data_IF_346887588830
#
_entry.id   IF_346887588830
#
_cell.length_a   1.000
_cell.length_b   1.000
_cell.length_c   1.000
_cell.angle_alpha   90.00
_cell.angle_beta   90.00
_cell.angle_gamma   90.00
#
_symmetry.space_group_name_H-M   'P 1'
#
loop_
_entity.id
_entity.type
_entity.pdbx_description
1 polymer ?
#
# COMPACT_ATOMS: atom_id res chain seq x y z
N UNK A 1 44.40 34.25 -12.18
CA UNK A 1 43.44 33.99 -12.52
C UNK A 1 42.46 32.83 -12.26
N UNK A 2 41.21 32.97 -11.53
CA UNK A 2 40.17 32.52 -10.82
C UNK A 2 39.89 31.17 -12.26
N UNK A 3 39.71 29.85 -11.39
CA UNK A 3 39.42 29.03 -12.30
C UNK A 3 38.69 28.41 -11.84
N UNK A 4 36.91 28.59 -11.72
CA UNK A 4 35.64 27.97 -11.34
C UNK A 4 35.54 26.84 -11.80
N UNK A 5 35.87 25.60 -10.86
CA UNK A 5 35.49 24.53 -11.52
C UNK A 5 34.89 23.32 -10.25
N UNK A 6 34.61 23.51 -8.79
CA UNK A 6 34.24 22.89 -7.94
C UNK A 6 32.59 23.10 -7.42
N UNK A 7 31.97 23.92 -8.48
CA UNK A 7 30.43 23.84 -7.97
C UNK A 7 29.14 23.64 -8.65
N UNK A 8 29.72 22.14 -8.90
CA UNK A 8 28.05 21.63 -10.23
C UNK A 8 28.03 20.15 -9.50
N UNK A 9 27.50 20.16 -8.24
CA UNK A 9 26.78 18.75 -7.89
C UNK A 9 25.87 19.02 -6.75
N UNK A 10 25.80 20.32 -6.11
CA UNK A 10 24.86 20.06 -4.86
C UNK A 10 23.12 20.12 -5.30
N UNK A 11 23.19 20.75 -6.79
CA UNK A 11 21.54 20.44 -6.88
C UNK A 11 20.63 19.59 -7.48
N UNK A 12 21.22 18.14 -7.37
CA UNK A 12 20.51 17.30 -7.61
C UNK A 12 20.40 16.23 -6.41
N UNK A 13 20.84 16.69 -5.36
CA UNK A 13 20.25 16.14 -3.87
C UNK A 13 19.23 16.65 -3.35
N UNK A 14 18.78 17.71 -3.88
CA UNK A 14 17.16 18.03 -3.30
C UNK A 14 16.44 18.22 -3.73
N UNK A 15 16.11 17.45 -4.99
CA UNK A 15 14.82 16.78 -5.65
C UNK A 15 14.36 15.45 -5.45
N UNK A 16 15.28 14.65 -4.07
CA UNK A 16 14.91 13.39 -4.06
C UNK A 16 14.17 13.33 -2.47
N UNK A 17 14.85 14.78 -1.92
CA UNK A 17 14.08 14.59 -0.46
C UNK A 17 12.70 14.89 -0.06
N UNK A 18 11.67 15.76 -0.83
CA UNK A 18 10.17 16.18 -0.84
C UNK A 18 9.50 15.19 -1.69
N UNK A 19 10.06 13.88 -1.51
CA UNK A 19 8.83 12.54 -1.66
C UNK A 19 8.23 12.80 -0.89
N UNK A 20 6.57 13.22 -0.73
CA UNK A 20 5.79 12.93 -0.33
C UNK A 20 5.38 11.58 -0.37
N UNK A 21 5.52 11.11 1.21
CA UNK A 21 5.33 9.95 1.67
C UNK A 21 3.83 9.71 1.97
N UNK A 22 2.92 8.74 1.25
CA UNK A 22 1.66 8.80 1.32
C UNK A 22 1.37 7.18 1.93
N UNK A 23 0.71 7.51 2.72
CA UNK A 23 0.66 5.83 3.71
C UNK A 23 -1.07 6.09 3.56
N UNK A 24 -1.16 4.59 3.72
CA UNK A 24 -2.59 3.70 3.66
C UNK A 24 -2.99 3.39 4.62
N UNK A 25 -4.06 3.22 5.45
CA UNK A 25 -4.72 2.42 6.45
C UNK A 25 -5.00 1.47 5.90
N UNK A 26 -4.74 -0.24 6.46
CA UNK A 26 -5.26 -1.48 5.82
C UNK A 26 -5.35 -2.52 7.01
N UNK A 27 -6.47 -3.07 6.92
CA UNK A 27 -6.66 -4.40 7.67
C UNK A 27 -5.84 -4.99 7.42
N UNK A 28 -4.90 -6.00 7.95
CA UNK A 28 -4.06 -7.11 7.30
C UNK A 28 -3.99 -8.40 8.76
N UNK A 29 -4.26 -9.33 8.14
CA UNK A 29 -4.42 -10.73 8.84
C UNK A 29 -2.79 -11.26 8.99
N UNK A 30 -2.25 -12.16 9.68
CA UNK A 30 -0.78 -12.66 9.43
C UNK A 30 -0.91 -13.78 9.75
N UNK A 31 -2.26 -14.98 10.10
CA UNK A 31 -2.67 -16.65 10.37
C UNK A 31 -4.06 -16.21 10.08
N UNK A 32 -4.55 -17.23 9.70
CA UNK A 32 -6.18 -17.31 9.38
C UNK A 32 -6.61 -18.04 10.65
N UNK A 33 -8.17 -17.80 10.66
CA UNK A 33 -9.25 -18.02 12.06
C UNK A 33 -9.98 -17.05 12.31
N UNK A 34 -10.49 -16.79 13.31
CA UNK A 34 -11.67 -16.17 13.58
C UNK A 34 -11.43 -14.19 13.36
N UNK A 35 -12.34 -14.04 12.44
CA UNK A 35 -11.81 -12.39 11.84
C UNK A 35 -11.41 -11.60 13.15
N UNK A 36 -12.21 -11.23 13.76
CA UNK A 36 -12.05 -10.27 14.88
C UNK A 36 -10.95 -10.45 15.55
N UNK A 37 -10.17 -11.61 15.66
CA UNK A 37 -8.73 -12.02 16.66
C UNK A 37 -7.92 -11.84 15.36
N UNK A 38 -8.11 -12.15 14.47
CA UNK A 38 -7.00 -11.84 13.23
C UNK A 38 -6.59 -10.81 12.14
N UNK A 39 -7.68 -9.72 12.49
CA UNK A 39 -7.68 -8.77 11.61
C UNK A 39 -6.83 -7.40 12.47
N UNK A 40 -5.76 -6.69 12.59
CA UNK A 40 -5.30 -6.12 12.91
C UNK A 40 -4.63 -4.69 11.97
N UNK A 41 -5.62 -3.07 12.20
CA UNK A 41 -5.39 -2.28 11.52
C UNK A 41 -3.89 -1.61 11.05
N UNK A 42 -3.19 -1.54 9.89
CA UNK A 42 -1.61 -1.22 10.16
C UNK A 42 -1.82 -0.06 9.21
N UNK A 43 -1.12 0.74 9.62
CA UNK A 43 -0.15 1.85 8.46
C UNK A 43 0.77 1.87 7.59
N UNK A 44 0.75 1.57 6.12
CA UNK A 44 1.47 1.28 5.62
C UNK A 44 2.00 2.04 4.58
N UNK A 45 3.61 2.71 4.72
CA UNK A 45 4.01 3.75 3.19
C UNK A 45 3.66 3.03 2.09
N UNK A 46 3.27 3.85 1.21
CA UNK A 46 2.79 3.71 -0.25
C UNK A 46 4.78 4.19 -1.00
N UNK A 47 4.83 3.26 -1.75
CA UNK A 47 5.85 3.09 -2.76
C UNK A 47 5.49 4.06 -4.14
N UNK A 48 6.56 4.40 -5.07
CA UNK A 48 6.34 4.70 -6.67
C UNK A 48 4.86 3.99 -7.12
N UNK A 49 4.40 4.41 -7.51
CA UNK A 49 3.66 3.18 -8.77
C UNK A 49 4.63 3.31 -9.89
N UNK A 50 4.26 1.06 -10.39
CA UNK A 50 5.27 1.06 -11.57
C UNK A 50 4.95 1.34 -13.09
N UNK A 51 5.35 1.00 -13.69
CA UNK A 51 5.47 0.89 -14.70
C UNK A 51 4.04 -0.06 -15.02
N UNK A 52 2.96 0.36 -15.52
CA UNK A 52 1.30 0.00 -16.00
C UNK A 52 0.27 -0.40 -14.86
N UNK A 53 1.07 0.30 -13.68
CA UNK A 53 0.05 0.32 -12.42
C UNK A 53 -0.53 1.72 -12.37
N UNK A 54 -1.24 1.46 -11.81
CA UNK A 54 -2.58 2.78 -10.87
C UNK A 54 -2.39 2.84 -9.14
N UNK A 55 -2.29 4.32 -8.98
CA UNK A 55 -2.72 4.22 -7.37
C UNK A 55 -4.32 4.66 -7.51
N UNK A 56 -4.72 4.03 -6.73
CA UNK A 56 -6.26 3.87 -6.45
C UNK A 56 -6.65 4.26 -4.67
N UNK A 57 -7.63 5.33 -4.62
CA UNK A 57 -8.19 5.51 -3.57
C UNK A 57 -8.95 5.34 -3.23
N UNK A 58 -9.18 4.07 -2.56
CA UNK A 58 -10.62 3.53 -2.04
C UNK A 58 -11.79 4.26 -1.54
N UNK A 59 -12.70 4.21 -1.96
CA UNK A 59 -13.67 5.14 -1.39
C UNK A 59 -14.57 4.61 -0.59
N UNK A 60 -15.00 2.97 -0.86
CA UNK A 60 -15.36 2.46 -0.07
C UNK A 60 -15.29 0.77 -0.18
N UNK A 61 -15.42 -0.43 0.38
CA UNK A 61 -15.32 -1.90 0.06
C UNK A 61 -16.37 -2.42 0.96
N UNK A 62 -17.14 -3.15 0.30
CA UNK A 62 -18.20 -4.02 0.84
C UNK A 62 -17.95 -5.17 1.77
N UNK A 63 -18.43 -5.73 3.11
CA UNK A 63 -17.79 -6.53 3.45
C UNK A 63 -18.59 -8.19 3.40
N UNK A 64 -18.02 -9.30 2.48
CA UNK A 64 -18.92 -10.06 2.09
C UNK A 64 -18.54 -11.50 3.07
N UNK A 65 -19.54 -12.49 2.20
CA UNK A 65 -18.72 -14.13 3.32
C UNK A 65 -17.59 -14.07 2.90
N UNK A 66 -17.48 -14.14 1.39
CA UNK A 66 -16.25 -14.49 0.74
C UNK A 66 -15.05 -14.00 1.68
N UNK A 67 -15.19 -12.60 2.21
CA UNK A 67 -13.53 -11.97 2.65
C UNK A 67 -13.76 -12.45 4.04
N UNK A 68 -14.97 -12.70 4.74
CA UNK A 68 -14.84 -13.35 5.97
C UNK A 68 -14.20 -15.26 5.86
N UNK A 69 -14.67 -15.60 4.47
CA UNK A 69 -14.00 -16.99 4.67
C UNK A 69 -12.66 -16.83 4.10
N UNK A 70 -11.91 -16.14 3.32
CA UNK A 70 -10.62 -15.72 3.00
C UNK A 70 -9.36 -15.63 4.06
N UNK A 71 -10.44 -14.41 5.25
CA UNK A 71 -9.74 -14.66 7.26
C UNK A 71 -9.31 -15.78 7.59
N UNK A 72 -10.63 -16.78 7.53
CA UNK A 72 -10.97 -17.85 8.29
C UNK A 72 -10.25 -19.15 7.67
N UNK A 73 -9.32 -19.17 6.11
CA UNK A 73 -8.50 -19.55 5.48
C UNK A 73 -9.60 -20.93 4.89
N UNK A 74 -10.53 -20.69 4.68
CA UNK A 74 -11.85 -21.66 4.09
C UNK A 74 -12.26 -21.19 2.42
N UNK A 75 -12.03 -19.96 2.21
CA UNK A 75 -11.98 -19.43 0.80
C UNK A 75 -10.92 -20.02 -0.18
N UNK A 76 -11.06 -20.95 -1.46
CA UNK A 76 -10.57 -21.67 -2.08
C UNK A 76 -8.92 -20.61 -2.57
N UNK A 77 -9.18 -19.24 -2.60
CA UNK A 77 -7.78 -18.11 -3.27
C UNK A 77 -7.53 -17.61 -1.90
N UNK A 78 -5.96 -18.11 -1.57
CA UNK A 78 -5.44 -17.96 -0.48
C UNK A 78 -4.44 -17.06 -0.91
N UNK A 79 -3.90 -15.49 -0.21
CA UNK A 79 -2.90 -15.05 -0.60
C UNK A 79 -1.72 -15.26 0.32
N UNK A 80 -0.49 -14.90 0.19
CA UNK A 80 0.42 -15.26 1.26
C UNK A 80 -0.14 -14.10 1.88
N UNK A 81 0.47 -14.78 3.08
CA UNK A 81 0.55 -14.11 4.58
C UNK A 81 1.76 -13.49 4.74
N UNK A 82 2.14 -11.90 5.54
CA UNK A 82 0.57 -11.43 6.09
C UNK A 82 0.31 -10.84 4.87
N UNK A 83 -1.60 -10.54 4.77
CA UNK A 83 -2.51 -10.37 3.61
C UNK A 83 -3.20 -9.08 3.98
N UNK A 84 -3.91 -8.16 3.30
CA UNK A 84 -4.87 -7.05 3.47
C UNK A 84 -6.23 -8.10 2.94
N UNK A 85 -7.40 -7.65 4.33
CA UNK A 85 -8.46 -8.04 4.00
C UNK A 85 -9.20 -7.17 2.97
N UNK A 86 -10.20 -7.78 2.13
CA UNK A 86 -11.63 -7.71 1.55
C UNK A 86 -10.73 -7.99 0.10
N UNK A 87 -11.39 -7.88 -1.05
CA UNK A 87 -11.49 -8.43 -2.19
C UNK A 87 -11.85 -7.97 -2.77
N UNK A 88 -13.01 -7.09 -2.67
CA UNK A 88 -13.15 -5.59 -3.68
C UNK A 88 -13.49 -4.64 -3.14
N UNK A 89 -14.07 -3.53 -3.76
CA UNK A 89 -14.14 -2.04 -3.68
C UNK A 89 -14.44 -1.41 -5.15
N UNK A 90 -14.45 0.16 -4.45
CA UNK A 90 -14.67 1.25 -5.56
C UNK A 90 -13.56 2.50 -4.78
N UNK A 91 -13.00 3.28 -5.87
CA UNK A 91 -12.33 4.26 -5.57
C UNK A 91 -12.12 5.20 -6.72
N UNK A 92 -11.20 6.07 -6.75
CA UNK A 92 -10.74 7.27 -7.35
C UNK A 92 -9.09 7.12 -7.89
N UNK A 93 -8.49 6.77 -9.10
CA UNK A 93 -7.49 6.63 -9.51
C UNK A 93 -6.66 8.62 -9.21
N UNK A 94 -5.72 8.26 -8.39
CA UNK A 94 -5.01 9.31 -8.13
C UNK A 94 -3.47 9.60 -8.83
N UNK A 95 -2.94 8.47 -9.71
CA UNK A 95 -1.66 8.38 -10.37
C UNK A 95 -2.13 7.35 -10.90
#
# INVERSE_FOLDING_TARGET
MLGASLLRSISGLCRECCRRCISSKQLIYESYGNPPEMLQLATKELGKVGVGEVRVRWMGAPVDPADINQVQGFYPVQPPLPAVAGIEGFGVIEE
#
